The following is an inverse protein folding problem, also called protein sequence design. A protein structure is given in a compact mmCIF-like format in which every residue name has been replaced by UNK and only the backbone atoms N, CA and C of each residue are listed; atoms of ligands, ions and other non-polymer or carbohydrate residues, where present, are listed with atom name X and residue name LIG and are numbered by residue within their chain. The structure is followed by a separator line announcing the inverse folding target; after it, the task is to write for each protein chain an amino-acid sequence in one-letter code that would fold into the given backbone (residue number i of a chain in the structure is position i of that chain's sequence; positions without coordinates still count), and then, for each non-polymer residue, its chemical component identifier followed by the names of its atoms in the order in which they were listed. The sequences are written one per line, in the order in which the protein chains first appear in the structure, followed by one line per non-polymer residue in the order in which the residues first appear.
data_IF_703784886393
#
_entry.id   IF_703784886393
#
_cell.length_a   1.000
_cell.length_b   1.000
_cell.length_c   1.000
_cell.angle_alpha   90.00
_cell.angle_beta   90.00
_cell.angle_gamma   90.00
#
_symmetry.space_group_name_H-M   'P 1'
#
loop_
_entity.id
_entity.type
_entity.pdbx_description
1 polymer ?
#
# COMPACT_ATOMS: atom_id res chain seq x y z
N UNK A 1 26.91 2.94 -1.72
CA UNK A 1 25.22 3.58 -1.08
C UNK A 1 24.62 4.56 -1.88
N UNK A 2 23.19 4.27 -2.05
CA UNK A 2 22.18 5.40 -2.44
C UNK A 2 21.62 6.21 -1.78
N UNK A 3 20.82 7.39 -1.69
CA UNK A 3 20.23 8.46 -1.19
C UNK A 3 19.31 8.81 -2.14
N UNK A 4 17.79 9.43 -1.35
CA UNK A 4 16.93 9.73 -2.31
C UNK A 4 16.36 11.20 -0.73
N UNK A 5 15.69 12.16 -1.49
CA UNK A 5 14.54 12.45 -0.66
C UNK A 5 13.18 11.82 -0.52
N UNK A 6 12.59 10.65 -1.17
CA UNK A 6 11.37 9.89 -1.15
C UNK A 6 11.82 8.39 -1.34
N UNK A 7 10.58 7.73 -0.59
CA UNK A 7 10.42 6.42 -0.76
C UNK A 7 9.91 6.39 -2.21
N UNK A 8 8.80 7.13 -2.72
CA UNK A 8 8.06 7.54 -4.24
C UNK A 8 9.23 7.45 -5.26
N UNK A 9 9.13 6.50 -5.50
CA UNK A 9 9.48 6.09 -7.32
C UNK A 9 8.52 6.22 -8.21
N UNK A 10 8.83 6.54 -9.31
CA UNK A 10 7.69 6.61 -10.18
C UNK A 10 6.16 6.15 -10.36
N UNK A 11 5.82 6.51 -9.67
CA UNK A 11 4.34 6.48 -9.92
C UNK A 11 3.70 6.67 -10.76
N UNK A 12 3.87 7.42 -12.01
CA UNK A 12 3.47 8.13 -13.08
C UNK A 12 2.53 7.10 -13.64
N UNK A 13 3.10 6.21 -13.91
CA UNK A 13 2.31 4.95 -15.03
C UNK A 13 1.21 3.96 -14.61
N UNK A 14 1.30 3.92 -13.32
CA UNK A 14 -0.05 3.23 -12.27
C UNK A 14 -1.38 4.42 -12.62
N UNK A 15 -0.72 5.68 -12.86
CA UNK A 15 -1.96 6.55 -12.66
C UNK A 15 -2.27 6.62 -14.03
N UNK A 16 -1.55 6.64 -15.52
CA UNK A 16 -1.89 6.45 -16.60
C UNK A 16 -2.69 5.14 -16.76
N UNK A 17 -2.25 4.62 -16.38
CA UNK A 17 -3.03 3.38 -16.64
C UNK A 17 -4.57 2.94 -15.72
N UNK A 18 -4.95 3.55 -14.98
CA UNK A 18 -6.49 4.02 -14.33
C UNK A 18 -6.70 4.95 -15.30
N UNK A 19 -6.16 5.70 -15.96
CA UNK A 19 -6.85 6.39 -16.53
C UNK A 19 -7.52 6.31 -17.97
N UNK A 20 -6.58 5.31 -18.23
CA UNK A 20 -6.85 4.94 -20.06
C UNK A 20 -7.34 3.49 -19.78
N UNK A 21 -7.66 3.12 -18.56
CA UNK A 21 -8.84 1.89 -18.74
C UNK A 21 -9.75 1.87 -19.27
N UNK A 22 -10.31 1.04 -20.89
CA UNK A 22 -11.57 1.44 -20.98
C UNK A 22 -12.59 1.20 -20.87
N UNK A 23 -12.80 -0.04 -19.35
CA UNK A 23 -13.76 -0.32 -18.71
C UNK A 23 -14.55 0.78 -18.27
N UNK A 24 -15.82 0.29 -17.73
CA UNK A 24 -16.83 1.28 -17.02
C UNK A 24 -17.36 0.60 -16.16
N UNK A 25 -17.54 -0.88 -15.37
CA UNK A 25 -18.41 -1.31 -14.41
C UNK A 25 -18.12 -0.39 -13.68
N UNK A 26 -19.11 -0.12 -12.20
CA UNK A 26 -18.64 0.28 -11.14
C UNK A 26 -17.40 0.12 -10.15
N UNK A 27 -16.86 -1.16 -9.95
CA UNK A 27 -15.38 -1.15 -9.53
C UNK A 27 -14.67 -0.40 -10.14
N UNK A 28 -15.05 -0.04 -11.69
CA UNK A 28 -13.52 0.42 -12.44
C UNK A 28 -14.05 1.74 -12.26
N UNK A 29 -15.19 2.04 -12.34
CA UNK A 29 -15.49 3.91 -12.16
C UNK A 29 -14.12 4.17 -10.68
N UNK A 30 -15.09 3.64 -9.60
CA UNK A 30 -15.06 3.55 -8.60
C UNK A 30 -12.87 3.83 -8.21
N UNK A 31 -12.41 2.76 -8.43
CA UNK A 31 -10.90 2.50 -8.93
C UNK A 31 -10.31 3.34 -9.43
N UNK A 32 -11.09 3.96 -10.60
CA UNK A 32 -10.46 5.67 -11.42
C UNK A 32 -10.33 6.81 -10.54
N UNK A 33 -11.88 7.21 -9.69
CA UNK A 33 -12.01 7.91 -9.01
C UNK A 33 -10.79 8.12 -7.38
N UNK A 34 -11.24 6.58 -6.79
CA UNK A 34 -9.54 6.67 -6.02
C UNK A 34 -8.10 7.01 -6.29
N UNK A 35 -8.01 6.23 -7.07
CA UNK A 35 -6.62 6.36 -8.11
C UNK A 35 -5.92 7.66 -8.31
N UNK A 36 -7.31 8.55 -8.90
CA UNK A 36 -6.98 9.92 -8.83
C UNK A 36 -7.18 11.16 -8.07
N UNK A 37 -8.08 10.39 -7.03
CA UNK A 37 -8.48 11.54 -6.07
C UNK A 37 -7.22 11.30 -4.67
N UNK A 38 -6.46 9.93 -4.40
CA UNK A 38 -5.07 9.27 -3.72
C UNK A 38 -4.35 10.47 -4.55
N UNK A 39 -3.93 10.17 -5.56
CA UNK A 39 -2.64 10.99 -6.32
C UNK A 39 -2.56 12.61 -6.33
N UNK A 40 -3.62 12.99 -6.12
CA UNK A 40 -4.03 14.57 -6.41
C UNK A 40 -2.80 15.12 -5.76
N UNK A 41 -1.97 15.29 -4.47
CA UNK A 41 -1.14 15.71 -3.83
C UNK A 41 0.21 15.21 -4.21
N UNK A 42 0.46 13.71 -4.91
CA UNK A 42 1.85 13.41 -4.98
C UNK A 42 1.85 13.65 -6.15
N UNK A 43 1.15 13.95 -7.35
CA UNK A 43 1.49 13.87 -8.90
C UNK A 43 1.75 15.58 -9.15
N UNK A 44 0.70 16.76 -8.21
CA UNK A 44 1.45 18.13 -8.11
C UNK A 44 2.71 17.98 -7.47
N UNK A 45 2.75 17.30 -6.63
CA UNK A 45 4.48 17.73 -5.86
C UNK A 45 5.59 17.25 -6.88
N UNK A 46 5.42 16.11 -7.61
CA UNK A 46 6.90 15.55 -8.33
C UNK A 46 6.40 15.77 -9.83
N UNK A 47 5.90 16.79 -10.24
CA UNK A 47 5.60 17.62 -12.10
C UNK A 47 5.79 16.40 -12.85
N UNK A 48 5.65 15.45 -12.42
CA UNK A 48 5.54 14.56 -13.23
C UNK A 48 4.66 14.49 -14.96
N UNK A 49 6.20 13.82 -15.42
CA UNK A 49 5.90 14.22 -16.95
C UNK A 49 5.05 13.29 -17.81
N UNK A 50 4.30 13.17 -18.84
CA UNK A 50 3.31 12.69 -19.40
C UNK A 50 1.99 12.61 -18.52
N UNK A 51 1.68 13.05 -17.69
CA UNK A 51 0.06 13.46 -16.75
C UNK A 51 -0.98 14.38 -17.48
N UNK A 52 -2.02 13.66 -17.96
CA UNK A 52 -3.32 15.00 -18.19
C UNK A 52 -2.91 15.65 -17.01
N UNK A 53 -4.01 17.25 -17.36
CA UNK A 53 -3.54 18.13 -16.69
C UNK A 53 -4.66 18.20 -15.43
N UNK A 54 -4.39 18.38 -14.12
CA UNK A 54 -5.18 18.63 -13.39
C UNK A 54 -6.53 19.00 -13.43
N UNK A 55 -7.21 19.48 -14.33
CA UNK A 55 -8.34 20.30 -14.44
C UNK A 55 -8.70 18.83 -14.84
N UNK A 56 -7.92 18.09 -16.15
CA UNK A 56 -8.29 17.30 -17.28
C UNK A 56 -9.30 15.78 -16.05
N UNK A 57 -8.19 15.52 -15.39
CA UNK A 57 -8.12 14.63 -13.88
C UNK A 57 -8.87 14.57 -13.08
N UNK A 58 -9.63 16.20 -12.52
CA UNK A 58 -10.55 16.59 -11.81
C UNK A 58 -11.71 16.46 -12.58
N UNK A 59 -11.66 16.62 -13.98
CA UNK A 59 -13.13 16.77 -14.64
C UNK A 59 -13.31 15.26 -15.12
N UNK A 60 -12.67 14.38 -15.44
CA UNK A 60 -13.02 12.80 -15.42
C UNK A 60 -13.33 11.80 -13.61
N UNK A 61 -13.18 12.59 -12.65
CA UNK A 61 -13.53 12.22 -10.87
C UNK A 61 -14.68 12.81 -11.30
N UNK A 62 -15.28 14.06 -11.73
CA UNK A 62 -16.30 14.35 -11.35
C UNK A 62 -17.46 13.48 -12.71
N UNK A 63 -17.08 13.59 -13.78
CA UNK A 63 -17.52 12.14 -14.76
C UNK A 63 -17.88 11.12 -14.38
N UNK A 64 -16.81 10.34 -13.56
CA UNK A 64 -16.95 9.16 -13.06
C UNK A 64 -18.45 9.15 -11.88
N UNK A 65 -17.91 9.99 -10.90
CA UNK A 65 -18.98 10.47 -10.00
C UNK A 65 -20.62 10.61 -10.24
N UNK A 66 -20.99 11.19 -11.45
CA UNK A 66 -22.19 11.41 -12.13
C UNK A 66 -22.56 10.15 -12.45
N UNK A 67 -21.87 9.57 -13.14
CA UNK A 67 -21.65 7.83 -13.65
C UNK A 67 -22.40 6.96 -12.66
N UNK A 68 -20.86 6.81 -11.22
CA UNK A 68 -21.89 6.01 -10.16
C UNK A 68 -22.73 6.52 -9.77
N UNK A 69 -22.97 7.78 -9.61
CA UNK A 69 -24.62 8.05 -9.41
C UNK A 69 -25.84 7.95 -10.06
N UNK A 70 -25.43 7.42 -11.07
CA UNK A 70 -26.68 6.90 -12.28
C UNK A 70 -26.97 5.47 -11.82
N UNK A 71 -25.97 4.96 -11.76
CA UNK A 71 -26.02 3.32 -11.26
C UNK A 71 -26.43 2.73 -10.27
N UNK A 72 -26.56 3.56 -9.14
CA UNK A 72 -27.05 3.32 -7.93
C UNK A 72 -28.41 3.26 -7.84
N UNK A 73 -27.87 1.67 -7.19
CA UNK A 73 -30.10 1.07 -7.04
C UNK A 73 -30.60 2.04 -5.37
N UNK A 74 -32.16 1.54 -5.68
CA UNK A 74 -32.83 2.51 -4.31
C UNK A 74 -32.62 2.30 -3.19
N UNK A 75 -31.70 0.65 -3.04
CA UNK A 75 -31.71 0.31 -1.80
C UNK A 75 -30.31 0.87 -1.22
N UNK A 76 -29.55 1.61 -2.07
CA UNK A 76 -28.45 2.63 -1.99
C UNK A 76 -27.03 1.85 -2.30
N UNK A 77 -27.32 0.64 -2.83
CA UNK A 77 -26.11 -0.14 -3.81
C UNK A 77 -25.78 -0.07 -4.83
N UNK A 78 -24.92 -0.59 -5.04
CA UNK A 78 -24.22 -0.44 -6.76
C UNK A 78 -24.31 -1.98 -7.35
N UNK A 79 -24.96 -2.17 -8.83
CA UNK A 79 -24.45 -3.57 -10.09
C UNK A 79 -23.58 -3.09 -9.99
N UNK A 80 -22.88 -4.04 -10.58
CA UNK A 80 -21.85 -4.18 -11.72
C UNK A 80 -21.43 -3.39 -12.78
N UNK A 81 -22.77 -3.20 -13.85
CA UNK A 81 -22.36 -2.48 -14.96
C UNK A 81 -24.10 -1.52 -15.08
N UNK A 82 -25.29 -1.60 -14.76
CA UNK A 82 -26.18 -0.79 -14.67
C UNK A 82 -27.13 -1.14 -13.67
N UNK A 83 -27.79 0.46 -13.55
CA UNK A 83 -29.23 0.14 -12.43
C UNK A 83 -30.23 -0.44 -12.47
N UNK A 84 -30.95 -0.87 -11.72
CA UNK A 84 -31.88 -1.83 -11.75
C UNK A 84 -31.34 -3.59 -11.87
N UNK A 85 -30.13 -3.76 -11.71
CA UNK A 85 -29.55 -5.18 -11.47
C UNK A 85 -29.44 -5.27 -10.23
N UNK A 86 -29.34 -6.55 -9.81
CA UNK A 86 -28.85 -6.33 -7.95
C UNK A 86 -27.51 -5.92 -7.82
N UNK A 87 -27.79 -4.99 -6.65
CA UNK A 87 -26.98 -5.02 -5.93
C UNK A 87 -25.57 -5.87 -5.82
N UNK A 88 -24.09 -4.92 -6.15
CA UNK A 88 -23.20 -6.50 -5.25
C UNK A 88 -22.54 -5.60 -4.26
N UNK A 89 -22.40 -6.53 -3.17
CA UNK A 89 -21.61 -6.21 -2.20
C UNK A 89 -20.43 -5.55 -1.90
N UNK A 90 -19.75 -6.10 -2.43
CA UNK A 90 -18.46 -5.84 -2.82
C UNK A 90 -17.97 -4.23 -3.11
N UNK A 91 -19.04 -4.30 -4.76
CA UNK A 91 -18.53 -3.36 -5.48
C UNK A 91 -19.41 -2.06 -4.63
N UNK A 92 -20.04 -2.39 -4.12
CA UNK A 92 -20.86 -1.42 -3.08
C UNK A 92 -20.26 -0.62 -1.98
N UNK A 93 -19.27 -1.57 -1.41
CA UNK A 93 -18.48 -0.63 -0.30
C UNK A 93 -17.49 -0.24 -1.17
N UNK A 94 -16.73 -0.88 -2.19
CA UNK A 94 -15.38 -0.29 -3.18
C UNK A 94 -15.84 1.48 -3.62
N UNK A 95 -17.01 1.50 -3.99
CA UNK A 95 -18.03 2.69 -4.56
C UNK A 95 -17.69 3.48 -3.60
N UNK A 96 -18.65 3.02 -2.24
CA UNK A 96 -18.38 4.21 -0.95
C UNK A 96 -17.19 4.14 -0.70
N UNK A 97 -16.07 3.49 -1.01
CA UNK A 97 -14.88 3.74 -0.48
C UNK A 97 -14.02 5.59 -1.74
N UNK A 98 -14.42 4.76 -2.67
CA UNK A 98 -14.31 6.03 -3.94
C UNK A 98 -14.73 7.75 -3.45
N UNK A 99 -16.48 7.17 -2.91
CA UNK A 99 -17.28 8.40 -2.88
C UNK A 99 -16.73 9.61 -1.24
N UNK A 100 -16.03 8.64 -0.56
CA UNK A 100 -15.66 9.25 0.66
C UNK A 100 -14.20 9.76 0.43
N UNK A 101 -13.91 9.29 -0.39
CA UNK A 101 -12.19 9.72 -0.53
C UNK A 101 -11.96 10.85 -1.07
N UNK A 102 -12.63 10.80 -2.72
CA UNK A 102 -13.10 11.78 -3.44
C UNK A 102 -13.40 13.22 -2.32
N UNK A 103 -14.84 13.00 -1.54
CA UNK A 103 -15.22 14.37 -0.96
C UNK A 103 -14.03 14.26 -0.25
N UNK A 104 -13.17 14.15 0.43
CA UNK A 104 -11.99 14.15 1.41
C UNK A 104 -10.70 14.99 0.90
N UNK A 105 -10.98 14.82 -0.50
CA UNK A 105 -9.89 15.38 -1.38
C UNK A 105 -10.63 16.70 -2.42
N UNK A 106 -11.74 17.01 -1.91
CA UNK A 106 -12.48 18.38 -1.79
C UNK A 106 -13.19 18.15 -3.33
N UNK A 107 -13.29 17.13 -3.74
CA UNK A 107 -14.40 16.76 -4.86
C UNK A 107 -16.03 16.92 -4.57
N UNK A 108 -16.70 17.60 -5.19
CA UNK A 108 -18.32 17.34 -4.96
C UNK A 108 -18.61 16.19 -5.25
N UNK A 109 -19.27 15.55 -4.13
CA UNK A 109 -19.97 13.88 -4.00
C UNK A 109 -21.71 14.29 -3.33
N UNK A 110 -22.43 14.91 -4.63
CA UNK A 110 -23.63 14.36 -4.15
C UNK A 110 -24.19 13.42 -2.79
N UNK A 111 -25.01 14.66 -1.16
CA UNK A 111 -24.45 14.15 -0.51
C UNK A 111 -25.41 12.68 -0.20
N UNK A 112 -27.12 12.91 -1.15
CA UNK A 112 -27.89 11.83 -1.36
C UNK A 112 -27.32 10.68 -1.55
N UNK A 113 -26.26 10.73 -2.56
CA UNK A 113 -25.47 9.26 -3.01
C UNK A 113 -25.16 8.73 -1.60
N UNK A 114 -24.09 9.64 -1.11
CA UNK A 114 -23.46 9.02 0.00
C UNK A 114 -24.44 8.36 1.18
N UNK A 115 -25.45 9.59 1.39
CA UNK A 115 -26.34 9.18 2.22
C UNK A 115 -26.54 7.55 2.36
N UNK A 116 -26.89 6.87 1.54
CA UNK A 116 -27.78 6.28 1.05
C UNK A 116 -26.59 5.23 0.49
N UNK A 117 -25.41 5.25 0.29
CA UNK A 117 -24.08 4.29 0.56
C UNK A 117 -24.29 3.80 1.97
N UNK A 118 -23.81 4.91 2.47
CA UNK A 118 -23.73 5.01 4.24
C UNK A 118 -24.88 3.85 4.91
N UNK A 119 -26.11 3.79 4.24
CA UNK A 119 -27.34 2.82 4.90
C UNK A 119 -27.18 1.82 4.57
N UNK A 120 -27.00 1.45 2.97
CA UNK A 120 -26.66 0.26 2.34
C UNK A 120 -25.05 -0.59 3.38
N UNK A 121 -24.13 0.02 3.86
CA UNK A 121 -23.17 -0.56 4.14
C UNK A 121 -23.75 -0.74 5.42
N UNK A 122 -24.67 0.16 6.64
CA UNK A 122 -25.23 -0.46 7.72
C UNK A 122 -26.14 -1.74 7.80
N UNK A 123 -26.63 -1.78 6.63
CA UNK A 123 -27.41 -3.16 6.65
C UNK A 123 -26.76 -4.66 5.61
N UNK A 124 -25.28 -4.18 5.17
CA UNK A 124 -24.38 -5.34 4.32
C UNK A 124 -24.55 -6.88 5.01
N UNK A 125 -24.95 -6.95 5.56
CA UNK A 125 -25.24 -8.19 5.91
C UNK A 125 -26.49 -9.16 5.17
N UNK A 126 -27.40 -8.12 5.24
CA UNK A 126 -28.60 -8.68 4.23
C UNK A 126 -28.09 -8.48 2.57
N UNK A 127 -27.50 -7.47 2.30
CA UNK A 127 -27.20 -7.42 0.99
C UNK A 127 -26.01 -8.94 0.29
N UNK A 128 -25.55 -9.19 1.35
CA UNK A 128 -24.15 -10.48 1.13
C UNK A 128 -25.16 -11.91 0.61
N UNK A 129 -25.10 -12.15 -0.22
CA UNK A 129 -25.88 -13.32 -0.93
C UNK A 129 -25.30 -14.42 0.27
N UNK A 130 -26.55 -15.22 0.16
CA UNK A 130 -26.08 -16.80 1.23
C UNK A 130 -24.82 -18.06 0.94
N UNK A 131 -24.43 -17.62 -0.72
CA UNK A 131 -23.76 -18.11 -1.04
C UNK A 131 -22.31 -18.18 -1.24
N UNK A 132 -22.15 -17.00 -0.84
CA UNK A 132 -21.06 -16.26 -0.53
C UNK A 132 -20.21 -17.26 0.72
N UNK A 133 -19.17 -17.82 0.32
CA UNK A 133 -18.54 -18.41 1.88
C UNK A 133 -18.69 -17.50 2.99
N UNK A 134 -17.95 -17.94 3.88
CA UNK A 134 -17.83 -17.57 5.21
C UNK A 134 -16.84 -16.17 5.35
N UNK A 135 -15.58 -16.39 4.75
CA UNK A 135 -14.56 -15.65 4.65
C UNK A 135 -14.85 -14.48 3.53
N UNK A 136 -15.33 -14.68 2.65
CA UNK A 136 -15.95 -13.30 1.56
C UNK A 136 -17.22 -12.67 2.07
N UNK A 137 -17.77 -13.33 3.15
CA UNK A 137 -18.42 -12.43 4.08
C UNK A 137 -18.22 -11.36 5.52
N UNK A 138 -16.96 -12.46 5.49
CA UNK A 138 -15.90 -11.65 7.11
C UNK A 138 -15.74 -10.25 6.61
N UNK A 139 -14.68 -10.60 5.08
CA UNK A 139 -14.01 -9.58 4.25
C UNK A 139 -14.80 -8.38 4.04
N UNK A 140 -15.92 -8.52 3.54
CA UNK A 140 -16.75 -7.63 3.25
C UNK A 140 -17.57 -6.75 3.99
N UNK A 141 -17.99 -7.58 5.15
CA UNK A 141 -18.06 -6.64 6.73
C UNK A 141 -17.63 -6.27 7.23
N UNK A 142 -15.87 -6.36 7.36
CA UNK A 142 -14.66 -5.35 7.53
C UNK A 142 -14.31 -4.43 6.61
N UNK A 143 -14.14 -4.76 5.52
CA UNK A 143 -14.40 -3.80 4.72
C UNK A 143 -15.34 -2.88 4.88
N UNK A 144 -16.97 -3.34 5.07
CA UNK A 144 -17.67 -1.96 5.26
C UNK A 144 -17.51 -0.95 6.42
N UNK A 145 -17.35 -1.70 7.57
CA UNK A 145 -17.24 -0.86 8.72
C UNK A 145 -15.50 -0.05 8.60
N UNK A 146 -14.57 -0.32 7.89
CA UNK A 146 -13.51 0.53 7.55
C UNK A 146 -14.68 1.83 6.71
N UNK A 147 -14.63 1.55 6.15
CA UNK A 147 -15.11 2.35 4.69
C UNK A 147 -16.39 4.01 5.60
N UNK A 148 -16.97 2.85 6.58
CA UNK A 148 -18.35 3.55 8.08
C UNK A 148 -17.34 4.36 8.10
N UNK A 149 -16.40 4.08 9.15
CA UNK A 149 -15.59 4.64 9.66
C UNK A 149 -14.98 6.21 9.11
N UNK A 150 -14.71 5.82 7.39
CA UNK A 150 -13.97 7.02 6.86
C UNK A 150 -15.19 8.16 6.77
N UNK A 151 -16.62 7.64 6.66
CA UNK A 151 -17.68 8.67 6.55
C UNK A 151 -18.04 8.85 8.07
N UNK A 152 -17.35 8.81 9.10
CA UNK A 152 -17.62 9.63 10.47
C UNK A 152 -18.90 8.37 11.06
N UNK A 153 -19.02 7.33 10.56
CA UNK A 153 -20.56 6.32 11.24
C UNK A 153 -18.88 5.29 11.81
N UNK A 154 -18.33 5.40 12.86
CA UNK A 154 -17.57 4.27 13.55
C UNK A 154 -18.73 3.31 14.48
N UNK A 155 -18.16 2.39 14.06
CA UNK A 155 -18.96 1.39 15.13
C UNK A 155 -17.69 -0.09 15.79
N UNK A 156 -17.13 0.08 16.44
CA UNK A 156 -15.94 0.08 17.43
C UNK A 156 -16.38 -1.48 18.13
N UNK A 157 -17.64 -1.85 18.36
CA UNK A 157 -18.32 -2.50 18.86
C UNK A 157 -18.71 -3.91 18.20
N UNK A 158 -18.59 -3.24 17.02
CA UNK A 158 -18.97 -4.15 15.59
C UNK A 158 -18.24 -4.74 15.32
N UNK A 159 -17.18 -4.21 15.07
CA UNK A 159 -15.68 -4.11 14.81
C UNK A 159 -14.95 -4.94 15.74
N UNK A 160 -15.31 -4.95 16.78
CA UNK A 160 -14.48 -5.94 17.81
C UNK A 160 -15.16 -7.09 18.13
N UNK A 161 -16.35 -6.88 18.00
CA UNK A 161 -17.26 -8.18 17.67
C UNK A 161 -17.10 -9.07 16.34
N UNK A 162 -16.74 -8.81 15.13
CA UNK A 162 -16.50 -9.22 14.02
C UNK A 162 -15.63 -10.02 14.22
N UNK A 163 -14.13 -9.44 14.43
CA UNK A 163 -12.87 -9.78 14.66
C UNK A 163 -12.42 -10.92 15.54
N UNK A 164 -13.58 -10.69 17.06
CA UNK A 164 -13.97 -12.18 18.11
C UNK A 164 -14.15 -13.24 17.45
N UNK A 165 -15.48 -13.02 16.68
CA UNK A 165 -16.16 -13.98 15.69
C UNK A 165 -15.55 -15.14 15.32
N UNK A 166 -14.15 -15.25 15.12
CA UNK A 166 -13.35 -16.21 14.51
C UNK A 166 -11.80 -16.25 14.71
N UNK A 167 -10.88 -17.28 15.17
CA UNK A 167 -9.34 -16.98 15.32
C UNK A 167 -9.17 -15.84 14.50
N UNK A 168 -7.62 -15.43 14.77
CA UNK A 168 -7.06 -14.50 13.78
C UNK A 168 -7.01 -15.05 12.80
N UNK A 169 -5.98 -16.80 12.83
CA UNK A 169 -5.09 -16.98 11.59
C UNK A 169 -6.40 -17.76 10.18
N UNK A 170 -7.84 -17.76 10.76
CA UNK A 170 -8.60 -17.95 10.30
C UNK A 170 -9.30 -16.93 9.32
N UNK A 171 -8.62 -15.67 9.55
CA UNK A 171 -9.44 -14.63 8.97
C UNK A 171 -8.40 -14.16 8.03
N UNK A 172 -8.73 -13.29 6.88
CA UNK A 172 -7.56 -12.27 5.85
C UNK A 172 -6.88 -11.70 6.72
N UNK A 173 -6.14 -11.04 6.02
CA UNK A 173 -5.10 -10.23 6.79
C UNK A 173 -5.85 -9.04 6.27
N UNK A 174 -6.63 -8.63 5.51
CA UNK A 174 -7.35 -7.53 5.11
C UNK A 174 -8.27 -7.40 6.08
N UNK A 175 -8.95 -7.92 6.56
CA UNK A 175 -9.67 -8.00 7.08
C UNK A 175 -9.81 -7.65 8.49
N UNK A 176 -8.82 -8.54 8.83
CA UNK A 176 -7.90 -7.84 9.99
C UNK A 176 -7.58 -6.35 10.03
N UNK A 177 -6.82 -6.22 8.91
CA UNK A 177 -6.19 -4.60 8.37
C UNK A 177 -7.19 -3.71 8.65
N UNK A 178 -8.82 -3.65 8.29
CA UNK A 178 -9.64 -2.72 8.03
C UNK A 178 -9.98 -2.56 9.31
N UNK A 179 -9.97 -3.48 10.60
CA UNK A 179 -10.44 -3.82 11.73
C UNK A 179 -9.72 -2.92 12.42
N UNK A 180 -8.40 -3.47 12.63
CA UNK A 180 -7.41 -2.97 13.10
C UNK A 180 -7.91 -1.42 13.28
N UNK A 181 -7.86 -1.10 11.83
CA UNK A 181 -7.87 0.72 11.68
C UNK A 181 -9.58 1.43 12.41
N UNK A 182 -11.01 0.38 12.39
CA UNK A 182 -12.11 0.80 13.34
C UNK A 182 -11.35 1.08 14.59
N UNK A 183 -10.93 0.22 15.04
CA UNK A 183 -10.63 -0.15 16.77
C UNK A 183 -9.57 0.77 16.90
N UNK A 184 -8.51 1.26 16.01
CA UNK A 184 -6.89 1.60 16.48
C UNK A 184 -7.23 3.09 17.51
N UNK A 185 -6.42 3.36 18.12
CA UNK A 185 -6.85 4.64 19.05
C UNK A 185 -7.98 4.78 20.10
N UNK A 186 -8.28 3.76 20.43
CA UNK A 186 -9.45 3.70 21.18
C UNK A 186 -9.30 2.67 22.36
N UNK A 187 -9.02 3.07 23.34
CA UNK A 187 -8.15 2.31 24.55
C UNK A 187 -9.20 1.10 25.47
N UNK A 188 -10.70 1.26 24.93
CA UNK A 188 -11.32 0.45 25.46
C UNK A 188 -11.24 -1.00 24.23
N UNK A 189 -10.61 -1.16 23.48
CA UNK A 189 -10.55 -2.70 22.57
C UNK A 189 -8.56 -2.48 22.70
N UNK A 190 -7.82 -2.01 23.53
CA UNK A 190 -6.25 -2.13 23.74
C UNK A 190 -5.67 -3.62 23.23
N UNK A 191 -6.79 -4.55 23.81
CA UNK A 191 -6.42 -5.84 23.86
C UNK A 191 -6.58 -6.38 22.69
N UNK A 192 -7.69 -6.35 21.94
CA UNK A 192 -8.02 -6.79 20.26
C UNK A 192 -6.93 -6.07 19.26
N UNK A 193 -6.19 -4.84 19.49
CA UNK A 193 -5.33 -3.94 18.95
C UNK A 193 -3.96 -4.38 18.90
N UNK A 194 -3.71 -5.03 20.48
CA UNK A 194 -2.28 -5.72 20.99
C UNK A 194 -2.44 -6.97 20.47
N UNK A 195 -3.70 -7.86 20.31
CA UNK A 195 -3.63 -9.09 19.41
C UNK A 195 -3.28 -9.00 18.25
N UNK A 196 -4.01 -8.18 17.27
CA UNK A 196 -3.72 -7.58 15.87
C UNK A 196 -2.47 -7.43 15.26
N UNK A 197 -1.55 -6.50 16.30
CA UNK A 197 -0.04 -5.95 16.14
C UNK A 197 0.84 -7.05 16.11
N UNK A 198 0.64 -8.36 17.48
CA UNK A 198 1.12 -9.60 17.33
C UNK A 198 0.61 -10.46 16.21
N UNK A 199 -0.47 -10.55 15.82
CA UNK A 199 -0.63 -11.35 14.32
C UNK A 199 -0.34 -11.19 13.39
N UNK A 200 0.14 -9.47 12.51
CA UNK A 200 0.21 -9.18 11.57
C UNK A 200 2.37 -9.18 11.90
N UNK A 201 2.97 -9.02 12.85
CA UNK A 201 4.13 -9.23 13.59
C UNK A 201 4.71 -10.62 12.96
N UNK A 202 4.00 -11.53 13.27
CA UNK A 202 4.13 -13.12 12.91
C UNK A 202 3.69 -13.37 11.34
N UNK A 203 2.85 -12.56 10.58
CA UNK A 203 2.78 -13.11 9.32
C UNK A 203 3.73 -12.10 8.18
N UNK A 204 3.96 -11.67 8.80
CA UNK A 204 5.49 -11.19 7.91
C UNK A 204 6.25 -11.61 7.20
N UNK A 205 6.97 -11.21 5.84
CA UNK A 205 8.06 -12.09 5.53
C UNK A 205 8.74 -10.95 5.26
N UNK A 206 10.08 -11.24 5.82
CA UNK A 206 11.09 -9.69 6.04
C UNK A 206 12.38 -10.85 5.40
N UNK A 207 12.67 -9.08 4.68
CA UNK A 207 13.99 -9.26 4.19
C UNK A 207 15.13 -8.40 4.63
N UNK A 208 16.52 -8.15 4.80
CA UNK A 208 17.34 -6.82 4.82
C UNK A 208 16.83 -5.94 4.05
N UNK A 209 15.92 -5.06 3.00
CA UNK A 209 15.19 -4.54 2.39
C UNK A 209 13.98 -3.98 2.12
N UNK A 210 13.01 -5.47 2.35
CA UNK A 210 11.59 -5.20 2.06
C UNK A 210 10.74 -6.21 2.95
N UNK A 211 9.64 -5.99 3.14
CA UNK A 211 8.76 -6.66 3.56
C UNK A 211 7.30 -7.12 2.95
N UNK A 212 6.84 -7.96 2.89
CA UNK A 212 5.35 -8.66 2.57
C UNK A 212 4.62 -9.41 3.55
N UNK A 213 3.66 -9.35 2.64
CA UNK A 213 2.78 -10.36 3.80
C UNK A 213 2.12 -11.69 2.26
N UNK A 214 2.14 -12.60 2.23
CA UNK A 214 1.66 -13.82 2.10
C UNK A 214 0.83 -14.26 2.57
N UNK A 215 -0.61 -14.51 1.51
CA UNK A 215 -1.93 -15.16 1.71
C UNK A 215 -2.01 -16.06 0.87
N UNK A 216 -2.62 -17.52 1.59
CA UNK A 216 -3.18 -18.40 1.02
C UNK A 216 -4.60 -18.23 0.83
N UNK A 217 -4.81 -18.79 -0.47
CA UNK A 217 -6.04 -18.28 -1.44
C UNK A 217 -7.06 -19.70 -1.68
N UNK A 218 -8.27 -19.54 -1.37
CA UNK A 218 -9.33 -20.67 -1.73
C UNK A 218 -10.45 -20.00 -3.10
N UNK A 219 -10.83 -20.84 -3.52
CA UNK A 219 -11.26 -20.75 -5.05
C UNK A 219 -12.13 -19.30 -5.32
N UNK A 220 -12.77 -19.11 -3.80
CA UNK A 220 -14.09 -17.89 -3.87
C UNK A 220 -12.95 -16.73 -3.75
N UNK A 221 -11.92 -16.68 -4.04
CA UNK A 221 -10.83 -15.53 -4.04
C UNK A 221 -11.23 -13.82 -4.66
N UNK A 222 -11.94 -14.81 -6.27
CA UNK A 222 -12.09 -14.00 -7.21
C UNK A 222 -13.17 -12.39 -6.77
N UNK A 223 -14.23 -13.22 -5.70
CA UNK A 223 -15.65 -12.38 -5.72
C UNK A 223 -15.00 -11.27 -4.80
N UNK A 224 -13.77 -10.93 -4.35
CA UNK A 224 -13.51 -10.04 -3.18
C UNK A 224 -12.03 -9.21 -3.88
N UNK A 225 -11.89 -9.65 -5.17
CA UNK A 225 -10.68 -9.07 -6.15
C UNK A 225 -9.51 -8.89 -5.41
N UNK A 226 -8.92 -10.00 -4.64
CA UNK A 226 -7.92 -10.40 -3.37
C UNK A 226 -6.61 -10.57 -4.35
N UNK A 227 -5.52 -9.74 -3.59
CA UNK A 227 -4.33 -10.02 -4.01
C UNK A 227 -3.12 -9.98 -3.10
N UNK A 228 -1.48 -10.33 -2.83
CA UNK A 228 -0.95 -10.05 -1.83
C UNK A 228 -0.51 -8.75 -1.93
N UNK A 229 -0.39 -7.90 -3.20
CA UNK A 229 0.00 -6.45 -3.45
C UNK A 229 -1.24 -5.88 -2.49
N UNK A 230 -2.34 -5.99 -2.69
CA UNK A 230 -3.32 -5.24 -2.35
C UNK A 230 -2.95 -5.64 -0.37
N UNK A 231 -3.01 -7.05 0.34
CA UNK A 231 -3.26 -7.42 1.20
C UNK A 231 -1.51 -6.27 2.09
N UNK A 232 -0.84 -5.93 1.14
CA UNK A 232 0.48 -5.24 1.70
C UNK A 232 0.03 -3.99 1.39
N UNK A 233 -0.50 -3.32 1.02
CA UNK A 233 -1.34 -1.75 0.58
C UNK A 233 -2.20 -1.74 1.86
N UNK A 234 -3.40 -2.99 2.54
CA UNK A 234 -3.96 -2.44 3.20
C UNK A 234 -3.47 -2.52 4.76
N UNK A 235 -2.69 -3.43 4.81
CA UNK A 235 -1.21 -3.59 5.82
C UNK A 235 -1.16 -2.21 6.29
N UNK A 236 -0.20 -2.12 5.23
CA UNK A 236 0.45 -0.77 5.32
C UNK A 236 -0.14 0.36 5.35
N UNK A 237 -1.27 0.97 5.19
CA UNK A 237 -2.44 2.17 5.72
C UNK A 237 -2.65 1.68 7.06
N UNK A 238 -2.86 0.72 8.04
CA UNK A 238 -3.54 0.00 9.17
C UNK A 238 -1.80 0.43 9.78
N UNK A 239 -0.95 -0.08 9.41
CA UNK A 239 0.75 0.44 10.11
C UNK A 239 0.72 1.81 10.42
N UNK A 240 0.45 2.20 9.00
CA UNK A 240 0.44 3.86 9.66
C UNK A 240 0.02 4.72 10.70
N UNK A 241 -1.32 4.25 10.50
CA UNK A 241 -2.62 4.76 11.40
C UNK A 241 -2.01 4.57 12.81
N UNK A 242 -1.52 3.23 13.22
CA UNK A 242 -1.47 2.38 14.78
C UNK A 242 -0.50 2.78 15.69
N UNK A 243 0.77 2.46 14.11
CA UNK A 243 2.40 1.81 14.87
C UNK A 243 3.25 3.08 13.70
N UNK A 244 2.91 4.59 13.57
CA UNK A 244 3.47 5.44 12.54
C UNK A 244 4.90 5.12 12.33
N UNK A 245 5.60 4.51 14.00
CA UNK A 245 7.21 4.73 13.98
C UNK A 245 7.78 3.12 13.76
N UNK A 246 6.91 2.08 13.27
CA UNK A 246 7.20 0.67 13.21
C UNK A 246 8.06 1.06 11.47
N UNK A 247 9.33 0.33 11.98
CA UNK A 247 10.42 -0.23 10.73
C UNK A 247 10.20 -1.14 9.50
N UNK A 248 8.49 -1.69 10.03
CA UNK A 248 8.12 -2.12 8.61
C UNK A 248 7.38 -1.31 7.56
N UNK A 249 6.97 -0.32 8.12
CA UNK A 249 6.27 0.51 7.36
C UNK A 249 7.46 0.79 6.11
N UNK A 250 8.72 1.50 5.97
CA UNK A 250 9.36 1.46 4.97
C UNK A 250 9.66 0.48 4.25
N UNK A 251 9.96 -0.86 4.81
CA UNK A 251 10.10 -1.85 4.53
C UNK A 251 9.28 -2.36 3.54
N UNK A 252 7.82 -2.63 3.92
CA UNK A 252 6.82 -2.46 3.16
C UNK A 252 6.50 -1.71 1.90
N UNK A 253 6.75 -0.63 1.88
CA UNK A 253 6.62 0.30 0.95
C UNK A 253 7.80 -0.02 -0.19
N UNK A 254 9.28 -0.35 0.12
CA UNK A 254 10.37 -0.80 -0.64
C UNK A 254 9.61 -2.36 -1.32
N UNK A 255 8.82 -2.94 -0.44
CA UNK A 255 8.21 -4.42 -1.10
C UNK A 255 7.37 -3.73 -2.12
N UNK A 256 6.51 -2.86 -1.96
CA UNK A 256 5.13 -2.63 -2.85
C UNK A 256 6.11 -2.29 -4.42
N UNK A 257 6.89 -1.42 -4.49
CA UNK A 257 7.72 -0.27 -5.39
C UNK A 257 8.52 -1.82 -5.55
N UNK A 258 9.10 -2.50 -5.48
CA UNK A 258 10.13 -3.21 -5.86
C UNK A 258 9.02 -4.31 -6.97
N UNK A 259 7.94 -4.34 -6.80
CA UNK A 259 6.67 -5.46 -7.16
C UNK A 259 6.26 -4.49 -8.61
N UNK A 260 6.55 -3.76 -8.90
CA UNK A 260 6.09 -3.18 -10.11
C UNK A 260 6.99 -3.66 -11.35
N UNK A 261 5.63 -3.83 -12.18
CA UNK A 261 5.74 -4.30 -13.93
C UNK A 261 5.57 -3.18 -14.91
N UNK A 262 6.97 -2.37 -15.17
CA UNK A 262 6.21 -1.30 -15.88
C UNK A 262 5.93 0.07 -15.53
N UNK A 263 5.93 0.27 -14.25
CA UNK A 263 6.07 1.23 -13.36
C UNK A 263 3.92 1.26 -12.78
N UNK A 264 3.71 0.01 -12.99
CA UNK A 264 2.24 -0.75 -12.47
C UNK A 264 1.98 -1.67 -11.28
N UNK A 265 0.89 -2.02 -10.66
CA UNK A 265 0.54 -3.47 -10.38
C UNK A 265 -0.12 -4.23 -11.43
N UNK A 266 -0.54 -5.54 -10.91
CA UNK A 266 -1.20 -6.19 -11.82
C UNK A 266 -2.64 -5.92 -11.88
N UNK A 267 -3.49 -5.39 -11.68
CA UNK A 267 -4.72 -5.32 -11.72
C UNK A 267 -5.44 -3.72 -11.08
N UNK A 268 -6.40 -3.32 -11.24
CA UNK A 268 -7.16 -2.43 -10.75
C UNK A 268 -6.91 -2.00 -9.01
N UNK A 269 -7.67 -2.75 -8.93
CA UNK A 269 -7.80 -3.53 -7.25
C UNK A 269 -6.28 -3.34 -6.40
N UNK A 270 -4.85 -3.85 -7.30
CA UNK A 270 -3.78 -3.94 -6.14
C UNK A 270 -3.40 -2.37 -6.57
N UNK A 271 -3.67 -1.70 -8.04
CA UNK A 271 -2.99 -0.65 -7.99
C UNK A 271 -3.65 0.80 -7.24
N UNK A 272 -4.64 0.67 -7.26
CA UNK A 272 -5.89 1.95 -6.26
C UNK A 272 -5.14 1.26 -4.89
N UNK A 273 -5.41 0.68 -4.03
CA UNK A 273 -5.00 0.34 -2.63
C UNK A 273 -3.74 1.04 -2.53
N UNK A 274 -2.67 0.01 -3.41
CA UNK A 274 -1.08 0.46 -3.46
C UNK A 274 -1.08 2.25 -3.09
N UNK A 275 -1.56 2.80 -4.37
CA UNK A 275 -1.98 4.48 -4.03
C UNK A 275 -2.32 4.96 -3.21
N UNK A 276 -3.50 4.36 -2.44
CA UNK A 276 -4.16 5.13 -1.23
C UNK A 276 -2.84 4.67 -0.35
N UNK A 277 -2.38 3.81 0.14
CA UNK A 277 -1.17 3.43 0.98
C UNK A 277 0.05 4.50 1.06
N UNK A 278 -0.05 4.59 -0.43
CA UNK A 278 1.39 5.65 -0.86
C UNK A 278 1.14 6.97 -0.76
N UNK A 279 -0.22 7.22 -1.00
CA UNK A 279 -0.90 8.68 -1.11
C UNK A 279 -0.21 8.81 0.94
N UNK A 280 -1.17 8.25 1.79
CA UNK A 280 -0.80 8.32 2.92
C UNK A 280 0.81 7.95 3.44
N UNK A 281 1.22 7.31 3.29
CA UNK A 281 2.78 7.60 3.59
C UNK A 281 3.48 8.61 3.51
N UNK A 282 3.19 9.15 2.15
CA UNK A 282 3.68 10.59 1.60
C UNK A 282 3.08 12.31 2.32
N UNK A 283 1.81 12.13 2.65
CA UNK A 283 1.15 12.81 3.69
C UNK A 283 1.77 13.06 5.19
N UNK A 284 1.86 11.83 5.38
CA UNK A 284 2.87 11.53 6.59
C UNK A 284 4.12 11.29 7.16
N UNK A 285 5.05 11.01 6.07
CA UNK A 285 6.45 11.33 6.39
C UNK A 285 7.66 11.95 5.04
N UNK A 286 6.47 12.43 4.31
CA UNK A 286 7.21 13.25 3.20
C UNK A 286 6.33 14.58 2.71
N UNK A 287 5.93 14.78 4.04
CA UNK A 287 5.04 16.15 3.26
C UNK A 287 6.11 17.61 3.21
N UNK A 288 7.09 17.57 4.59
CA UNK A 288 8.25 18.24 4.64
C UNK A 288 8.76 18.54 3.02
N UNK A 289 8.86 19.42 2.18
CA UNK A 289 9.59 19.80 1.00
C UNK A 289 10.72 19.60 1.74
N UNK A 290 11.66 18.84 0.45
CA UNK A 290 13.50 18.38 0.86
C UNK A 290 14.08 19.59 0.43
N UNK A 291 14.47 19.99 1.87
CA UNK A 291 15.81 21.16 1.51
C UNK A 291 17.13 20.47 2.28
N UNK A 292 17.93 19.79 1.81
CA UNK A 292 18.71 19.28 3.04
C UNK A 292 19.68 18.56 2.34
N UNK A 293 21.15 18.27 3.10
CA UNK A 293 22.83 17.95 2.01
C UNK A 293 22.63 16.90 2.93
N UNK A 294 23.03 15.50 2.48
CA UNK A 294 23.41 14.28 2.83
C UNK A 294 25.11 14.23 2.66
N UNK A 295 25.42 13.91 3.74
CA UNK A 295 27.41 13.52 3.96
C UNK A 295 27.67 12.27 4.50
N UNK A 296 28.59 12.00 3.67
CA UNK A 296 28.91 10.54 4.09
C UNK A 296 30.29 10.93 4.71
N UNK A 297 31.17 9.88 5.30
CA UNK A 297 32.49 9.43 5.94
C UNK A 297 32.56 8.32 6.34
N UNK A 298 34.02 8.24 5.90
CA UNK A 298 34.15 6.75 6.11
C UNK A 298 35.61 6.74 6.94
N UNK A 299 35.39 6.46 8.44
CA UNK A 299 36.37 7.05 9.14
C UNK A 299 36.74 8.59 9.29
N UNK A 300 37.76 9.01 9.06
CA UNK A 300 38.30 10.61 8.72
C UNK A 300 37.86 10.69 7.29
N UNK A 301 37.88 10.20 6.47
CA UNK A 301 37.87 10.06 5.10
C UNK A 301 36.14 11.26 4.64
N UNK A 302 36.09 12.15 4.32
CA UNK A 302 35.07 12.75 3.56
C UNK A 302 34.68 11.33 1.96
N UNK A 303 33.79 11.09 2.00
CA UNK A 303 33.43 10.31 0.90
C UNK A 303 32.69 11.02 -0.30
N UNK A 304 31.28 11.86 0.12
CA UNK A 304 30.18 12.04 -0.76
C UNK A 304 29.64 13.01 0.30
N UNK A 305 28.73 14.30 -0.66
CA UNK A 305 28.28 15.14 -0.61
C UNK A 305 26.67 14.95 -1.53
N UNK A 306 25.60 15.40 -1.29
CA UNK A 306 24.31 15.05 -1.97
C UNK A 306 23.20 16.11 -1.34
N UNK A 307 22.77 16.95 -2.69
CA UNK A 307 22.51 18.00 -1.86
C UNK A 307 20.85 17.63 -2.76
N UNK A 308 20.01 17.49 -1.96
CA UNK A 308 18.34 17.64 -2.13
C UNK A 308 17.52 19.03 -2.13
N UNK A 309 16.85 19.44 -2.96
CA UNK A 309 16.60 20.38 -2.97
C UNK A 309 15.01 20.44 -3.55
N UNK A 310 14.10 21.16 -3.31
CA UNK A 310 12.24 20.45 -3.75
C UNK A 310 12.14 19.11 -3.85
N UNK A 311 11.01 18.68 -4.93
CA UNK A 311 10.40 17.68 -4.93
C UNK A 311 11.25 16.76 -6.08
N UNK A 312 12.22 15.73 -5.94
CA UNK A 312 12.61 14.96 -7.05
C UNK A 312 12.34 13.45 -7.13
N UNK A 313 12.87 12.72 -7.83
CA UNK A 313 12.85 11.42 -7.43
C UNK A 313 13.89 10.97 -7.78
N UNK A 314 14.93 11.67 -8.19
CA UNK A 314 16.17 11.67 -8.72
C UNK A 314 16.95 10.90 -7.39
N UNK A 315 17.91 9.59 -7.47
CA UNK A 315 18.70 9.03 -7.12
C UNK A 315 20.33 9.69 -7.00
N UNK A 316 20.90 9.29 -5.91
CA UNK A 316 22.21 9.57 -5.96
C UNK A 316 22.72 8.62 -5.38
N UNK A 317 24.10 7.72 -6.28
CA UNK A 317 24.49 7.01 -6.01
C UNK A 317 25.99 7.54 -5.66
N UNK A 318 26.78 6.50 -4.38
CA UNK A 318 28.24 6.96 -4.10
C UNK A 318 28.82 5.10 -4.17
N UNK A 319 30.14 4.95 -4.89
CA UNK A 319 30.27 3.54 -4.79
C UNK A 319 32.30 3.81 -3.74
N UNK A 320 32.04 3.03 -3.24
CA UNK A 320 33.43 3.24 -2.20
C UNK A 320 34.38 2.02 -2.65
N UNK A 321 35.30 1.87 -3.33
CA UNK A 321 35.68 0.44 -3.92
C UNK A 321 36.37 -0.42 -2.27
N UNK A 322 36.21 -1.50 -2.70
CA UNK A 322 36.61 -2.26 -1.27
C UNK A 322 38.02 -2.20 -0.66
N UNK A 323 39.36 -1.95 -1.71
CA UNK A 323 40.47 -1.36 -1.11
C UNK A 323 40.54 -0.38 -0.45
N UNK A 324 39.52 0.66 -0.33
CA UNK A 324 39.62 1.88 0.71
C UNK A 324 38.96 0.91 2.26
N UNK A 325 38.39 -0.47 1.97
CA UNK A 325 38.05 -0.47 3.38
C UNK A 325 39.12 -1.64 3.51
N UNK A 326 39.82 -1.99 3.01
CA UNK A 326 40.77 -3.49 3.34
C UNK A 326 42.34 -3.02 3.50
N UNK A 327 42.41 -1.59 2.80
CA UNK A 327 44.06 -1.34 2.82
C UNK A 327 44.03 -0.46 4.17
N UNK A 328 43.18 -0.34 4.80
CA UNK A 328 42.87 0.53 5.87
C UNK A 328 43.92 -0.54 7.13
N UNK A 329 44.56 0.32 8.15
CA UNK A 329 44.97 -0.40 9.18
C UNK A 329 44.13 -1.08 10.42
N UNK A 330 43.38 -0.04 10.12
CA UNK A 330 42.22 -0.45 11.06
C UNK A 330 41.09 -1.77 10.51
N UNK A 331 41.12 -2.15 11.92
CA UNK A 331 40.24 -4.07 11.28
C UNK A 331 38.60 -3.36 11.45
N UNK A 332 38.53 -2.07 11.96
CA UNK A 332 36.99 -1.66 11.61
C UNK A 332 36.85 -0.20 11.73
N UNK A 333 36.18 0.22 10.29
CA UNK A 333 35.54 1.60 10.29
C UNK A 333 34.46 1.88 10.33
N UNK A 334 34.41 3.14 10.89
CA UNK A 334 33.14 3.65 11.27
C UNK A 334 32.46 4.39 9.74
N UNK A 335 30.82 4.04 9.84
CA UNK A 335 30.25 4.43 8.70
C UNK A 335 29.53 5.83 9.28
N UNK A 336 30.00 7.40 8.82
CA UNK A 336 29.02 8.18 9.41
C UNK A 336 28.29 8.85 8.36
N UNK A 337 26.98 8.58 8.61
CA UNK A 337 26.14 9.70 7.29
C UNK A 337 25.29 10.54 7.92
N UNK A 338 25.52 11.69 7.77
CA UNK A 338 24.45 12.57 8.69
C UNK A 338 23.77 14.04 7.90
N UNK A 339 22.91 14.02 7.61
CA UNK A 339 21.73 15.19 6.98
C UNK A 339 21.74 16.13 7.96
N UNK A 340 21.02 17.32 7.42
CA UNK A 340 21.89 19.24 7.84
C UNK A 340 20.73 19.30 6.87
N UNK A 341 19.59 20.25 7.64
CA UNK A 341 17.91 20.86 6.59
C UNK A 341 17.08 19.84 7.02
N UNK A 342 15.64 20.17 5.90
CA UNK A 342 14.86 19.98 6.16
C UNK A 342 14.38 18.71 5.56
N UNK A 343 13.29 17.98 5.55
CA UNK A 343 12.86 16.80 4.79
C UNK A 343 13.39 15.21 5.31
N UNK A 344 13.15 14.45 4.46
CA UNK A 344 13.42 13.24 5.23
C UNK A 344 14.31 12.18 4.14
N UNK A 345 15.43 12.01 4.61
CA UNK A 345 16.47 11.31 4.00
C UNK A 345 16.40 9.48 3.72
N UNK A 346 16.10 9.09 3.02
CA UNK A 346 16.66 7.71 2.85
C UNK A 346 17.57 7.39 1.91
N UNK A 347 18.21 6.06 3.00
CA UNK A 347 19.59 5.59 2.09
C UNK A 347 19.82 4.00 2.61
N UNK A 348 20.83 3.55 1.37
CA UNK A 348 20.70 2.38 1.48
C UNK A 348 21.99 2.07 1.69
N UNK A 349 22.42 1.05 2.25
CA UNK A 349 23.93 0.61 2.13
C UNK A 349 23.72 -0.70 1.68
N UNK A 350 24.78 -0.83 1.11
CA UNK A 350 25.19 -2.46 0.44
C UNK A 350 26.49 -2.09 0.27
N UNK A 351 27.21 -3.79 0.40
CA UNK A 351 28.65 -4.04 0.44
C UNK A 351 28.60 -5.12 -0.02
N UNK A 352 29.40 -5.27 -1.25
CA UNK A 352 29.63 -6.29 -1.96
C UNK A 352 30.87 -7.04 -1.62
N UNK A 353 31.22 -8.21 -1.53
CA UNK A 353 32.61 -9.00 -1.21
C UNK A 353 32.60 -10.22 -1.95
N UNK A 354 33.68 -11.25 -1.58
CA UNK A 354 34.07 -12.20 -1.85
C UNK A 354 34.56 -12.67 -0.31
N UNK A 355 34.43 -13.52 0.19
CA UNK A 355 34.70 -14.08 1.11
C UNK A 355 36.64 -14.59 1.12
N UNK A 356 37.76 -14.54 1.74
CA UNK A 356 38.94 -15.19 1.49
C UNK A 356 38.44 -16.57 1.43
N UNK A 357 37.51 -17.61 2.14
CA UNK A 357 37.70 -18.75 1.48
C UNK A 357 36.29 -19.39 0.65
N UNK A 358 36.45 -20.26 -0.11
CA UNK A 358 34.96 -20.17 -1.11
C UNK A 358 34.46 -21.65 -0.80
N UNK A 359 34.88 -22.66 0.43
CA UNK A 359 34.56 -23.44 0.95
C UNK A 359 33.64 -23.03 2.18
N UNK A 360 32.01 -22.67 1.95
CA UNK A 360 31.25 -22.28 2.48
C UNK A 360 30.02 -23.49 3.04
N UNK A 361 29.64 -23.50 4.29
CA UNK A 361 28.32 -24.15 4.72
C UNK A 361 27.58 -23.65 3.63
N UNK A 362 26.79 -24.49 3.19
CA UNK A 362 25.42 -24.80 2.61
C UNK A 362 24.30 -23.50 3.35
N UNK A 363 23.82 -22.15 2.94
CA UNK A 363 23.08 -21.60 3.51
C UNK A 363 21.72 -21.14 2.37
N UNK A 364 20.82 -21.33 3.58
CA UNK A 364 19.02 -21.42 3.18
C UNK A 364 18.79 -19.97 4.50
N UNK A 365 18.23 -18.86 3.23
CA UNK A 365 17.47 -17.77 3.67
C UNK A 365 15.86 -17.58 2.75
N UNK A 366 15.63 -18.42 2.15
CA UNK A 366 14.23 -18.32 1.64
C UNK A 366 13.99 -18.32 0.34
N UNK A 367 15.07 -18.89 -0.32
CA UNK A 367 15.75 -19.27 -1.62
C UNK A 367 16.45 -20.59 -1.39
N UNK A 368 16.80 -21.63 -2.31
CA UNK A 368 17.52 -22.92 -2.44
C UNK A 368 17.90 -22.67 -3.93
N UNK A 369 19.36 -23.02 -3.90
CA UNK A 369 19.94 -23.30 -5.06
C UNK A 369 20.53 -24.25 -4.87
N UNK A 370 20.72 -25.71 -6.04
CA UNK A 370 21.03 -27.20 -6.15
C UNK A 370 22.16 -26.92 -7.52
N UNK A 371 23.04 -27.66 -7.12
CA UNK A 371 23.44 -27.90 -8.48
C UNK A 371 23.84 -29.58 -8.69
N UNK A 372 23.25 -30.08 -9.87
CA UNK A 372 24.07 -31.55 -9.33
C UNK A 372 24.78 -31.75 -11.02
N UNK A 373 25.85 -32.60 -11.27
CA UNK A 373 26.37 -33.06 -12.37
C UNK A 373 25.68 -34.53 -12.69
N UNK A 374 25.51 -34.96 -13.72
CA UNK A 374 25.45 -36.07 -13.97
C UNK A 374 26.35 -36.31 -15.37
N UNK A 375 26.78 -37.91 -15.89
CA UNK A 375 27.74 -37.80 -16.91
C UNK A 375 26.66 -37.90 -17.97
N UNK A 376 27.18 -37.58 -19.14
CA UNK A 376 26.42 -37.48 -20.41
C UNK A 376 25.52 -38.89 -20.81
N UNK A 377 26.30 -39.69 -20.15
CA UNK A 377 26.33 -41.62 -20.48
C UNK A 377 25.68 -42.03 -19.72
N UNK A 378 25.31 -41.42 -18.50
CA UNK A 378 24.03 -41.79 -17.65
C UNK A 378 23.15 -40.67 -16.68
N UNK A 379 22.17 -40.02 -17.33
CA UNK A 379 21.47 -38.79 -17.27
C UNK A 379 21.09 -39.16 -15.87
#
# INVERSE_FOLDING_TARGET
MNTSSTALQALTDAVIYLTDYPFSCSEQLASRVLGIAALRDVLTAFDAAGLPAPEELAAAVQRDIALLQGMQNDDGGFPVWQRGYASDPFYSVHVAHALVRAQQKGFDVPADTQTRALDFMRTIDRHIPGWYSAKARHAIQAYALYVRSLMNDVDAAEASRLLNSRPLDDQSLEAVAWLWQVLSGNAAYQADIDAIRRHIDNQVVETAGAANFITSYDDDAYLLLHSNRRTDAVVLDALINDEPESDLIPKVVAGLLAHQVKGRWNNTQENVFVLLALDRYFNTFEAVTPDFVARLWLGDTYVAEHSFQGRTTEQAQTLVPMRYLTDSDQATQDLLLAKDGDGRLYYRLGLRYAPDDLDLDPLDRGFVVQRSYAAVDDP
#
